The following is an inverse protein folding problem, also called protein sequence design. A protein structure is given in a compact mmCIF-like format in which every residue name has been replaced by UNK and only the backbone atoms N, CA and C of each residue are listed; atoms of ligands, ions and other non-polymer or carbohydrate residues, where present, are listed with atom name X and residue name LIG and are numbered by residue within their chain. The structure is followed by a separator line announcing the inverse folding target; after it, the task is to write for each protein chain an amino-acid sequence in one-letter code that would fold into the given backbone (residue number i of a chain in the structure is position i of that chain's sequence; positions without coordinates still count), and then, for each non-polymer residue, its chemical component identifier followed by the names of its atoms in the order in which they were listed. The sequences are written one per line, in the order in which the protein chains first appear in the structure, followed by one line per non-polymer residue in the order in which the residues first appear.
data_IF_632254867208
#
_entry.id   IF_632254867208
#
_cell.length_a   1.000
_cell.length_b   1.000
_cell.length_c   1.000
_cell.angle_alpha   90.00
_cell.angle_beta   90.00
_cell.angle_gamma   90.00
#
_symmetry.space_group_name_H-M   'P 1'
#
loop_
_entity.id
_entity.type
_entity.pdbx_description
1 polymer ?
#
# COMPACT_ATOMS: atom_id res chain seq x y z
N UNK A 1 -35.20 -7.27 41.74
CA UNK A 1 -34.83 -5.28 41.24
C UNK A 1 -34.53 -6.06 39.24
N UNK A 2 -35.61 -5.85 39.02
CA UNK A 2 -36.25 -5.87 37.41
C UNK A 2 -34.90 -4.82 36.56
N UNK A 3 -33.92 -5.08 36.30
CA UNK A 3 -33.33 -3.69 35.49
C UNK A 3 -34.06 -3.78 34.00
N UNK A 4 -34.69 -2.31 34.05
CA UNK A 4 -35.22 -2.12 32.63
C UNK A 4 -34.05 -1.39 32.16
N UNK A 5 -32.90 -2.31 31.58
CA UNK A 5 -32.51 -1.35 30.50
C UNK A 5 -33.08 -0.98 29.57
N UNK A 6 -32.31 0.76 29.36
CA UNK A 6 -33.12 1.72 28.44
C UNK A 6 -33.23 0.81 26.94
N UNK A 7 -34.16 0.45 25.92
CA UNK A 7 -33.77 0.04 24.74
C UNK A 7 -32.48 0.79 24.11
N UNK A 8 -31.38 -0.08 23.74
CA UNK A 8 -29.99 0.38 22.81
C UNK A 8 -30.94 0.49 21.38
N UNK A 9 -31.02 1.20 20.99
CA UNK A 9 -31.10 1.48 19.25
C UNK A 9 -30.33 0.94 18.66
N UNK A 10 -30.61 -0.18 18.09
CA UNK A 10 -30.09 -1.00 16.74
C UNK A 10 -29.20 -0.30 15.86
N UNK A 11 -29.89 0.78 15.47
CA UNK A 11 -28.77 1.57 14.27
C UNK A 11 -27.51 1.69 14.91
N UNK A 12 -27.40 2.81 16.24
CA UNK A 12 -26.60 2.87 17.28
C UNK A 12 -25.45 1.85 17.60
N UNK A 13 -25.82 0.62 18.03
CA UNK A 13 -25.56 -0.48 18.45
C UNK A 13 -24.53 -0.92 17.13
N UNK A 14 -24.92 -0.93 16.07
CA UNK A 14 -24.21 -1.39 14.66
C UNK A 14 -22.88 -0.65 14.55
N UNK A 15 -23.53 0.84 14.43
CA UNK A 15 -22.19 2.01 14.44
C UNK A 15 -21.22 1.70 15.30
N UNK A 16 -21.45 1.71 16.43
CA UNK A 16 -20.87 1.57 17.46
C UNK A 16 -19.64 0.38 17.42
N UNK A 17 -20.84 -0.48 17.15
CA UNK A 17 -19.35 -2.03 17.28
C UNK A 17 -18.82 -1.84 16.08
N UNK A 18 -18.97 -1.46 15.36
CA UNK A 18 -18.46 -0.62 13.79
C UNK A 18 -16.95 -0.70 14.00
N UNK A 19 -16.91 0.34 15.11
CA UNK A 19 -15.89 0.89 15.11
C UNK A 19 -14.48 0.14 15.83
N UNK A 20 -15.23 -1.44 16.63
CA UNK A 20 -14.10 -2.20 16.50
C UNK A 20 -13.58 -3.31 15.79
N UNK A 21 -12.65 -2.83 15.25
CA UNK A 21 -12.24 -4.19 13.94
C UNK A 21 -12.22 -5.49 14.49
N UNK A 22 -12.77 -6.24 13.01
CA UNK A 22 -11.99 -7.79 13.16
C UNK A 22 -11.56 -8.31 12.21
N UNK A 23 -10.81 -9.43 12.55
CA UNK A 23 -10.80 -10.46 11.51
C UNK A 23 -11.30 -10.59 10.65
N UNK A 24 -11.05 -11.35 9.47
CA UNK A 24 -12.62 -12.13 8.65
C UNK A 24 -11.72 -13.36 8.92
N UNK A 25 -12.51 -14.59 8.85
CA UNK A 25 -12.53 -15.73 8.87
C UNK A 25 -13.61 -16.37 7.87
N UNK A 26 -13.32 -17.89 7.45
CA UNK A 26 -14.64 -18.72 7.09
C UNK A 26 -13.98 -19.97 7.25
N UNK A 27 -15.38 -20.54 7.87
CA UNK A 27 -15.55 -21.87 8.62
C UNK A 27 -16.33 -22.38 7.66
N UNK A 28 -15.73 -23.72 7.37
CA UNK A 28 -15.53 -24.78 6.39
C UNK A 28 -15.61 -25.93 7.36
N UNK A 29 -16.70 -27.22 6.42
CA UNK A 29 -17.05 -28.35 6.81
C UNK A 29 -17.35 -29.28 5.47
N UNK A 30 -17.27 -30.07 5.60
CA UNK A 30 -17.74 -31.15 4.48
C UNK A 30 -19.43 -32.21 5.32
N UNK A 31 -20.23 -31.97 4.75
CA UNK A 31 -21.24 -32.57 5.16
C UNK A 31 -20.98 -34.43 4.51
N UNK A 32 -21.88 -35.07 5.52
CA UNK A 32 -21.65 -36.47 5.19
C UNK A 32 -21.85 -36.68 3.79
N UNK A 33 -23.25 -36.11 3.35
CA UNK A 33 -23.17 -36.34 1.48
C UNK A 33 -21.78 -35.88 0.83
N UNK A 34 -21.28 -35.82 1.69
CA UNK A 34 -19.94 -35.00 0.59
C UNK A 34 -19.86 -33.05 -0.18
N UNK A 35 -21.37 -32.82 0.55
CA UNK A 35 -21.11 -31.37 0.30
C UNK A 35 -19.85 -30.31 0.61
N UNK A 36 -19.92 -29.79 0.61
CA UNK A 36 -18.70 -28.56 1.07
C UNK A 36 -19.01 -27.11 1.33
N UNK A 37 -19.27 -26.78 2.71
CA UNK A 37 -19.81 -26.01 3.43
C UNK A 37 -18.95 -24.97 3.80
N UNK A 38 -19.33 -23.29 3.73
CA UNK A 38 -18.40 -22.19 3.82
C UNK A 38 -19.45 -20.93 4.42
N UNK A 39 -18.69 -20.57 5.68
CA UNK A 39 -19.63 -19.47 6.52
C UNK A 39 -18.23 -18.37 6.68
N UNK A 40 -18.59 -17.01 6.12
CA UNK A 40 -17.71 -16.38 6.35
C UNK A 40 -18.48 -15.59 8.08
N UNK A 41 -17.57 -15.32 8.82
CA UNK A 41 -17.72 -14.73 9.97
C UNK A 41 -16.48 -13.95 10.20
N UNK A 42 -16.72 -12.69 10.85
CA UNK A 42 -16.23 -11.67 11.65
C UNK A 42 -16.44 -11.56 13.14
N UNK A 43 -16.60 -12.68 13.86
CA UNK A 43 -17.06 -12.97 14.96
C UNK A 43 -15.85 -14.22 16.21
N UNK A 44 -15.11 -14.50 15.01
CA UNK A 44 -13.95 -15.43 15.28
C UNK A 44 -13.31 -14.96 16.09
N UNK A 45 -12.33 -15.66 17.41
CA UNK A 45 -11.34 -15.30 18.20
C UNK A 45 -11.15 -16.73 18.70
N UNK A 46 -9.95 -16.35 19.20
CA UNK A 46 -9.19 -17.50 20.93
C UNK A 46 -9.98 -17.10 21.94
N UNK A 47 -9.96 -18.76 22.67
CA UNK A 47 -10.48 -18.32 23.98
C UNK A 47 -9.84 -19.24 24.99
N UNK A 48 -8.89 -20.12 24.38
CA UNK A 48 -8.15 -20.59 25.42
C UNK A 48 -6.61 -21.52 24.73
N UNK A 49 -5.45 -21.54 25.78
CA UNK A 49 -4.38 -21.85 25.41
C UNK A 49 -3.91 -23.49 25.59
N UNK A 50 -4.81 -23.85 26.95
CA UNK A 50 -4.42 -25.21 27.45
C UNK A 50 -6.16 -25.47 28.33
N UNK A 51 -6.70 -26.30 28.04
CA UNK A 51 -6.91 -26.86 26.13
C UNK A 51 -7.07 -25.60 25.05
N UNK A 52 -6.42 -26.18 23.83
CA UNK A 52 -6.69 -25.08 22.90
C UNK A 52 -7.82 -25.07 22.50
N UNK A 53 -8.23 -24.14 22.58
CA UNK A 53 -10.27 -23.66 21.76
C UNK A 53 -9.94 -22.01 21.32
N UNK A 54 -10.76 -22.09 19.80
CA UNK A 54 -11.52 -20.68 19.77
C UNK A 54 -13.16 -21.18 19.57
N UNK A 55 -13.35 -19.83 19.32
CA UNK A 55 -14.64 -19.39 19.00
C UNK A 55 -15.31 -18.54 17.47
N UNK A 56 -16.56 -18.58 17.07
CA UNK A 56 -17.49 -18.21 16.42
C UNK A 56 -18.66 -17.81 17.00
N UNK A 57 -19.39 -16.59 16.13
CA UNK A 57 -20.61 -16.23 16.81
C UNK A 57 -21.33 -16.90 15.55
N UNK A 58 -22.54 -17.32 15.18
CA UNK A 58 -23.31 -17.28 13.92
C UNK A 58 -24.57 -17.41 14.43
N UNK A 59 -25.26 -16.56 13.21
CA UNK A 59 -26.95 -16.27 13.73
C UNK A 59 -27.47 -17.56 14.25
N UNK A 60 -28.71 -17.43 14.70
CA UNK A 60 -29.53 -18.81 15.32
C UNK A 60 -29.92 -19.32 13.87
N UNK A 61 -30.65 -17.97 13.09
CA UNK A 61 -31.05 -18.59 11.72
C UNK A 61 -30.28 -18.92 10.36
N UNK A 62 -29.11 -18.99 10.43
CA UNK A 62 -27.67 -19.11 9.29
C UNK A 62 -28.03 -20.74 9.40
N UNK A 63 -29.06 -21.00 7.59
CA UNK A 63 -29.11 -22.36 7.19
C UNK A 63 -27.26 -23.16 6.94
N UNK A 64 -26.51 -22.27 6.87
CA UNK A 64 -24.75 -22.89 6.44
C UNK A 64 -24.46 -23.73 7.51
N UNK A 65 -24.76 -22.33 9.62
CA UNK A 65 -24.40 -23.07 10.13
C UNK A 65 -25.07 -24.59 10.80
N UNK A 66 -26.44 -24.41 10.55
CA UNK A 66 -26.79 -25.40 10.63
C UNK A 66 -26.94 -26.85 9.88
N UNK A 67 -26.12 -26.82 8.98
CA UNK A 67 -25.61 -27.73 8.36
C UNK A 67 -24.16 -27.95 9.12
N UNK A 68 -23.44 -26.68 9.19
CA UNK A 68 -22.16 -27.17 9.80
C UNK A 68 -22.08 -27.80 11.08
N UNK A 69 -22.84 -27.57 11.86
CA UNK A 69 -22.76 -27.75 13.59
C UNK A 69 -23.20 -29.78 13.30
N UNK A 70 -23.74 -30.28 12.12
CA UNK A 70 -23.99 -31.66 12.63
C UNK A 70 -22.70 -32.22 11.43
N UNK A 71 -21.48 -31.63 11.14
CA UNK A 71 -20.42 -31.90 10.59
C UNK A 71 -19.65 -32.70 11.66
N UNK A 72 -18.61 -33.77 11.72
CA UNK A 72 -17.54 -34.53 12.41
C UNK A 72 -16.72 -33.40 12.88
N UNK A 73 -15.75 -32.46 12.01
CA UNK A 73 -14.88 -31.46 12.22
C UNK A 73 -15.23 -30.33 11.31
N UNK A 74 -14.34 -29.29 11.85
CA UNK A 74 -14.26 -27.98 10.88
C UNK A 74 -13.17 -27.49 10.64
N UNK A 75 -12.67 -27.09 9.81
CA UNK A 75 -11.76 -25.71 9.23
C UNK A 75 -12.35 -24.57 9.57
N UNK A 76 -11.25 -23.57 10.11
CA UNK A 76 -11.19 -22.27 10.01
C UNK A 76 -10.25 -21.61 9.64
N UNK A 77 -10.21 -21.33 8.39
CA UNK A 77 -9.50 -20.37 7.70
C UNK A 77 -9.02 -18.97 8.16
N UNK A 78 -8.49 -18.08 8.17
CA UNK A 78 -7.94 -16.95 8.06
C UNK A 78 -7.13 -16.15 7.10
N UNK A 79 -8.38 -15.58 6.20
CA UNK A 79 -8.09 -15.26 4.77
C UNK A 79 -7.22 -13.89 4.94
N UNK A 80 -6.45 -13.65 4.11
CA UNK A 80 -5.44 -12.30 3.90
C UNK A 80 -6.63 -11.27 3.18
N UNK A 81 -5.49 -10.14 2.86
CA UNK A 81 -6.53 -8.50 2.49
C UNK A 81 -6.87 -8.53 1.32
N UNK A 82 -6.21 -9.48 0.00
CA UNK A 82 -5.80 -9.89 -1.18
C UNK A 82 -7.41 -10.86 -1.47
N UNK A 83 -7.69 -11.54 -0.49
CA UNK A 83 -8.97 -12.47 -0.82
C UNK A 83 -10.23 -11.68 -0.71
N UNK A 84 -10.41 -10.48 -0.77
CA UNK A 84 -11.72 -9.67 -0.86
C UNK A 84 -12.72 -10.39 -1.30
N UNK A 85 -12.18 -10.53 -2.84
CA UNK A 85 -13.46 -11.10 -3.65
C UNK A 85 -13.83 -12.28 -3.45
N UNK A 86 -12.77 -13.80 -3.19
CA UNK A 86 -13.19 -14.77 -2.99
C UNK A 86 -14.02 -14.90 -1.63
N UNK A 87 -14.09 -13.74 -0.51
CA UNK A 87 -14.75 -13.85 0.65
C UNK A 87 -15.89 -13.30 0.43
N UNK A 88 -16.06 -12.08 -0.66
CA UNK A 88 -17.12 -11.52 -1.22
C UNK A 88 -17.96 -12.79 -2.09
N UNK A 89 -17.86 -13.65 -2.42
CA UNK A 89 -18.12 -14.24 -3.52
C UNK A 89 -18.63 -15.73 -2.45
N UNK A 90 -18.55 -16.08 -1.50
CA UNK A 90 -18.63 -17.17 -0.79
C UNK A 90 -19.84 -16.67 0.30
N UNK A 91 -19.77 -15.27 0.60
CA UNK A 91 -21.00 -14.49 1.08
C UNK A 91 -21.64 -14.12 0.15
N UNK A 92 -22.20 -14.19 -0.79
CA UNK A 92 -22.88 -14.12 -2.06
C UNK A 92 -23.85 -15.24 -2.15
N UNK A 93 -23.43 -16.39 -2.54
CA UNK A 93 -23.37 -17.44 -3.52
C UNK A 93 -24.31 -18.31 -2.42
N UNK A 94 -25.20 -19.34 -2.79
CA UNK A 94 -26.07 -19.78 -2.07
C UNK A 94 -25.83 -21.32 -2.64
N UNK A 95 -25.63 -21.72 -3.62
CA UNK A 95 -25.55 -22.81 -4.03
C UNK A 95 -24.22 -23.03 -4.66
N UNK A 96 -22.84 -23.77 -4.49
CA UNK A 96 -21.71 -24.22 -5.59
C UNK A 96 -20.95 -23.43 -5.25
N UNK A 97 -20.52 -22.88 -3.30
CA UNK A 97 -19.78 -22.01 -3.20
C UNK A 97 -18.24 -22.19 -3.52
N UNK A 98 -17.80 -23.73 -3.82
CA UNK A 98 -16.57 -23.80 -4.14
C UNK A 98 -16.47 -23.90 -5.90
N UNK A 99 -17.21 -23.63 -6.60
CA UNK A 99 -16.93 -23.57 -8.18
C UNK A 99 -16.21 -21.96 -8.18
N UNK A 100 -14.63 -22.53 -8.74
CA UNK A 100 -13.31 -22.07 -8.92
C UNK A 100 -12.52 -20.71 -7.54
N UNK A 101 -12.93 -22.24 -6.73
CA UNK A 101 -12.47 -21.36 -5.21
C UNK A 101 -11.27 -22.88 -5.28
N UNK A 102 -10.12 -22.37 -5.60
CA UNK A 102 -8.86 -23.43 -5.06
C UNK A 102 -8.69 -23.91 -3.40
N UNK A 103 -8.68 -25.21 -3.10
CA UNK A 103 -8.71 -25.80 -2.02
C UNK A 103 -7.94 -26.80 -1.86
N UNK A 104 -7.51 -27.17 -0.24
CA UNK A 104 -6.65 -28.50 0.26
C UNK A 104 -7.41 -29.01 1.13
N UNK A 105 -7.38 -30.52 1.30
CA UNK A 105 -8.10 -31.02 2.54
C UNK A 105 -7.11 -30.89 3.81
N UNK A 106 -8.25 -30.46 5.23
CA UNK A 106 -7.62 -30.44 6.62
C UNK A 106 -7.10 -32.19 6.79
N UNK A 107 -6.19 -32.16 7.94
CA UNK A 107 -6.10 -33.62 8.63
C UNK A 107 -7.18 -34.06 8.23
N UNK A 108 -8.56 -33.37 9.13
CA UNK A 108 -9.66 -34.30 9.28
C UNK A 108 -10.72 -33.83 8.09
N UNK A 109 -10.38 -33.57 6.86
CA UNK A 109 -10.44 -33.52 5.38
C UNK A 109 -11.45 -32.58 5.41
N UNK A 110 -11.69 -31.48 5.99
CA UNK A 110 -12.02 -30.17 5.67
C UNK A 110 -11.66 -29.23 4.97
N UNK A 111 -12.46 -28.32 3.96
CA UNK A 111 -11.77 -27.29 2.58
C UNK A 111 -11.12 -26.10 3.58
N UNK A 112 -9.31 -26.59 3.40
CA UNK A 112 -8.50 -25.08 3.45
C UNK A 112 -8.35 -24.44 2.33
N UNK A 113 -8.70 -23.24 2.48
CA UNK A 113 -8.72 -22.27 1.05
C UNK A 113 -7.29 -21.98 0.75
N UNK A 114 -6.78 -22.04 -0.36
CA UNK A 114 -5.42 -22.15 -1.14
C UNK A 114 -5.11 -20.34 -0.72
N UNK A 115 -3.88 -20.03 -0.54
CA UNK A 115 -3.17 -18.71 -0.25
C UNK A 115 -3.99 -18.23 1.03
N UNK A 116 -5.15 -18.81 2.23
CA UNK A 116 -5.13 -18.49 2.88
C UNK A 116 -4.05 -18.05 4.09
N UNK A 117 -4.51 -17.47 4.88
CA UNK A 117 -3.05 -16.74 5.91
C UNK A 117 -2.38 -17.95 7.07
N UNK A 118 -4.09 -18.83 7.88
CA UNK A 118 -3.56 -19.94 8.40
C UNK A 118 -4.74 -20.59 8.05
N UNK A 119 -4.79 -21.69 8.44
CA UNK A 119 -6.18 -22.56 8.95
C UNK A 119 -5.72 -23.20 10.20
N UNK A 120 -7.07 -23.63 11.41
CA UNK A 120 -7.14 -24.32 12.41
C UNK A 120 -8.07 -25.63 11.99
N UNK A 121 -7.80 -26.77 12.25
CA UNK A 121 -8.59 -27.76 12.23
C UNK A 121 -8.95 -28.07 13.58
N UNK A 122 -10.57 -28.50 13.70
CA UNK A 122 -11.43 -28.00 14.74
C UNK A 122 -12.26 -29.11 14.72
N UNK A 123 -12.94 -29.27 16.05
CA UNK A 123 -14.33 -29.97 16.11
C UNK A 123 -14.86 -28.68 17.73
N UNK A 124 -16.13 -29.00 17.46
CA UNK A 124 -17.54 -28.42 18.11
C UNK A 124 -17.28 -29.12 19.42
N UNK A 125 -17.39 -28.66 20.94
CA UNK A 125 -16.97 -29.04 21.85
C UNK A 125 -18.29 -28.36 22.64
N UNK A 126 -18.88 -27.46 22.35
CA UNK A 126 -19.95 -26.70 23.25
C UNK A 126 -20.56 -25.75 21.98
N UNK A 127 -21.49 -25.33 22.47
CA UNK A 127 -22.34 -24.14 21.91
C UNK A 127 -23.64 -23.45 22.79
N UNK A 128 -23.43 -22.49 23.24
CA UNK A 128 -24.11 -21.63 24.13
C UNK A 128 -25.04 -20.83 23.55
N UNK A 129 -26.23 -20.81 23.80
CA UNK A 129 -26.96 -19.80 23.77
C UNK A 129 -27.06 -18.14 24.02
N UNK A 130 -26.96 -17.32 23.06
CA UNK A 130 -26.55 -15.63 23.51
C UNK A 130 -27.21 -15.05 22.56
N UNK A 131 -28.40 -14.89 22.74
CA UNK A 131 -29.71 -13.89 22.13
C UNK A 131 -29.86 -14.16 20.82
N UNK A 132 -29.64 -13.45 20.03
CA UNK A 132 -29.82 -14.04 18.33
C UNK A 132 -28.76 -14.79 17.52
N UNK A 133 -27.43 -14.96 18.60
CA UNK A 133 -26.57 -15.64 18.01
C UNK A 133 -26.10 -16.65 18.68
N UNK A 134 -25.34 -18.16 18.06
CA UNK A 134 -24.69 -19.15 19.03
C UNK A 134 -23.52 -18.61 19.46
N UNK A 135 -22.58 -18.84 20.73
CA UNK A 135 -21.53 -19.09 20.84
C UNK A 135 -21.13 -20.54 21.15
N UNK A 136 -20.03 -20.79 19.69
CA UNK A 136 -19.55 -22.11 19.12
C UNK A 136 -18.55 -21.85 19.37
N UNK A 137 -18.04 -23.16 20.40
CA UNK A 137 -16.38 -23.50 21.40
C UNK A 137 -16.42 -24.41 20.28
N UNK A 138 -14.85 -24.17 19.74
CA UNK A 138 -14.24 -25.75 19.06
C UNK A 138 -12.51 -25.55 19.82
N UNK A 139 -12.35 -27.38 20.19
CA UNK A 139 -11.58 -27.55 20.39
C UNK A 139 -10.35 -27.70 18.84
N UNK A 140 -9.02 -27.36 18.82
CA UNK A 140 -8.29 -27.43 18.05
C UNK A 140 -7.50 -28.70 17.80
N UNK A 141 -7.27 -29.55 17.10
CA UNK A 141 -6.88 -30.55 16.90
C UNK A 141 -5.43 -30.43 15.95
N UNK A 142 -5.83 -29.58 14.98
CA UNK A 142 -4.29 -29.19 14.02
C UNK A 142 -4.48 -27.71 13.73
N UNK A 143 -3.26 -27.13 13.33
CA UNK A 143 -3.10 -25.49 12.42
C UNK A 143 -1.91 -25.49 12.04
N UNK A 144 -1.89 -24.35 10.84
CA UNK A 144 -0.72 -24.03 10.43
C UNK A 144 -0.98 -22.79 9.81
N UNK A 145 0.45 -21.95 9.77
CA UNK A 145 -0.17 -20.77 8.99
C UNK A 145 0.83 -21.12 7.75
N UNK A 146 0.07 -20.81 6.35
CA UNK A 146 0.33 -21.73 5.26
C UNK A 146 0.89 -20.50 3.99
N UNK A 147 0.54 -18.79 4.35
CA UNK A 147 0.92 -17.43 3.55
C UNK A 147 1.00 -16.63 4.55
N UNK A 148 2.24 -16.01 5.01
CA UNK A 148 2.13 -15.15 6.34
C UNK A 148 1.73 -13.63 5.34
N UNK A 149 0.86 -13.66 4.71
CA UNK A 149 0.36 -12.14 4.43
C UNK A 149 -0.45 -11.42 5.13
N UNK A 150 -0.89 -10.07 4.75
CA UNK A 150 -1.39 -9.29 5.98
C UNK A 150 -2.97 -9.31 5.76
N UNK A 151 -3.48 -9.96 6.90
CA UNK A 151 -5.03 -10.51 7.14
C UNK A 151 -6.12 -9.33 6.77
N UNK A 152 -7.39 -9.83 6.03
CA UNK A 152 -8.44 -9.04 5.96
C UNK A 152 -8.91 -9.14 6.96
N UNK A 153 -9.02 -7.08 6.87
CA UNK A 153 -10.09 -7.09 8.22
C UNK A 153 -11.41 -6.55 7.56
N UNK A 154 -12.37 -6.65 8.91
CA UNK A 154 -13.78 -5.85 8.38
C UNK A 154 -13.97 -4.34 9.47
N UNK A 155 -14.32 -3.74 9.12
CA UNK A 155 -13.87 -2.34 9.90
C UNK A 155 -15.03 -1.40 9.36
N UNK A 156 -16.10 -0.78 10.18
CA UNK A 156 -16.90 0.51 9.56
C UNK A 156 -18.30 -0.37 8.02
N UNK A 157 -18.37 -1.62 8.55
CA UNK A 157 -18.95 -1.98 7.49
C UNK A 157 -18.57 -2.19 6.28
N UNK A 158 -17.12 -2.08 5.76
CA UNK A 158 -16.19 -2.38 4.89
C UNK A 158 -15.21 -3.37 4.84
N UNK A 159 -14.54 -4.19 3.96
CA UNK A 159 -13.65 -4.61 4.00
C UNK A 159 -12.10 -3.79 3.47
N UNK A 160 -10.89 -4.25 4.13
CA UNK A 160 -9.64 -3.64 4.42
C UNK A 160 -8.60 -4.68 4.75
N UNK A 161 -7.19 -4.06 5.13
CA UNK A 161 -6.64 -4.79 5.50
C UNK A 161 -5.31 -4.42 6.50
N UNK A 162 -5.09 -5.16 7.42
CA UNK A 162 -4.02 -4.88 8.49
C UNK A 162 -2.90 -4.59 8.41
N UNK A 163 -1.92 -3.59 8.24
CA UNK A 163 -0.76 -2.76 8.14
C UNK A 163 0.01 -2.78 9.52
N UNK A 164 0.86 -3.76 9.83
CA UNK A 164 1.40 -3.18 11.25
C UNK A 164 2.38 -2.25 11.35
N UNK A 165 2.87 -1.48 12.33
CA UNK A 165 3.43 -0.45 12.26
C UNK A 165 4.80 -0.10 12.79
N UNK A 166 5.08 -1.51 12.54
CA UNK A 166 7.10 -1.66 13.11
C UNK A 166 7.81 -1.33 11.81
N UNK A 167 8.59 -1.00 11.76
CA UNK A 167 9.29 -0.65 10.47
C UNK A 167 10.14 -1.82 9.99
N UNK A 168 10.25 -2.77 10.92
CA UNK A 168 10.88 -4.39 10.22
C UNK A 168 9.55 -5.13 9.13
N UNK A 169 8.50 -5.02 9.60
CA UNK A 169 7.40 -5.30 9.26
C UNK A 169 6.43 -4.58 7.71
N UNK A 170 7.58 -3.54 7.73
CA UNK A 170 6.73 -2.51 5.98
C UNK A 170 7.45 -2.50 5.04
N UNK A 171 8.49 -3.77 4.88
CA UNK A 171 9.15 -4.37 3.91
C UNK A 171 8.47 -5.59 3.24
N UNK A 172 7.14 -4.82 2.44
CA UNK A 172 7.04 -5.49 1.59
C UNK A 172 7.82 -6.71 1.12
N UNK A 173 7.48 -7.48 0.65
CA UNK A 173 8.53 -8.67 0.09
C UNK A 173 9.30 -8.01 -1.21
N UNK A 174 8.50 -7.13 -1.86
CA UNK A 174 9.17 -6.49 -3.35
C UNK A 174 10.14 -5.08 -2.57
N UNK A 175 9.79 -4.05 -1.77
CA UNK A 175 10.53 -3.34 -1.22
C UNK A 175 11.83 -3.71 -1.03
N UNK A 176 11.80 -4.99 -0.30
CA UNK A 176 13.07 -5.70 0.32
C UNK A 176 13.96 -5.81 -0.98
N UNK A 177 13.72 -6.27 -2.00
CA UNK A 177 14.50 -6.29 -3.36
C UNK A 177 14.82 -4.67 -3.78
N UNK A 178 14.10 -4.05 -3.70
CA UNK A 178 14.45 -2.93 -4.57
C UNK A 178 14.95 -2.08 -3.70
N UNK A 179 15.53 -2.44 -2.41
CA UNK A 179 16.20 -1.36 -1.33
C UNK A 179 17.87 -2.21 -1.84
N UNK A 180 17.62 -3.46 -1.61
CA UNK A 180 18.79 -4.25 -2.26
C UNK A 180 19.82 -3.84 -3.55
N UNK A 181 18.74 -3.58 -4.35
CA UNK A 181 19.14 -3.57 -6.20
C UNK A 181 19.15 -1.88 -5.99
N UNK A 182 18.94 -0.74 -4.92
CA UNK A 182 19.00 0.45 -4.88
C UNK A 182 20.47 0.35 -4.31
N UNK A 183 20.92 -0.47 -3.37
CA UNK A 183 21.91 -0.53 -2.59
C UNK A 183 23.64 -0.61 -3.29
N UNK A 184 23.35 -1.05 -4.40
CA UNK A 184 24.43 -1.61 -5.75
C UNK A 184 25.00 -0.45 -5.93
N UNK A 185 23.98 0.77 -6.17
CA UNK A 185 24.11 2.07 -6.35
C UNK A 185 24.65 3.17 -5.72
N UNK A 186 24.69 2.39 -3.97
CA UNK A 186 25.19 3.46 -3.38
C UNK A 186 26.35 4.74 -3.38
N UNK A 187 27.39 3.90 -3.73
CA UNK A 187 28.41 5.08 -3.93
C UNK A 187 28.25 5.86 -5.28
N UNK A 188 28.02 5.37 -5.76
CA UNK A 188 27.37 6.49 -7.11
C UNK A 188 26.19 6.87 -6.74
N UNK A 189 25.60 7.01 -5.81
CA UNK A 189 24.75 7.80 -5.37
C UNK A 189 25.27 8.82 -4.08
N UNK A 190 25.74 8.26 -3.55
CA UNK A 190 26.87 9.39 -2.43
C UNK A 190 27.71 10.64 -3.66
N UNK A 191 28.60 9.98 -4.59
CA UNK A 191 29.07 10.79 -5.40
C UNK A 191 28.76 11.78 -5.83
N UNK A 192 27.26 11.41 -6.97
CA UNK A 192 26.60 12.49 -7.39
C UNK A 192 26.01 13.45 -5.98
N UNK A 193 25.20 12.87 -4.91
CA UNK A 193 25.72 13.94 -3.98
C UNK A 193 26.53 14.91 -3.50
N UNK A 194 27.40 14.51 -3.11
CA UNK A 194 28.60 15.37 -2.66
C UNK A 194 28.81 16.17 -3.68
N UNK A 195 29.47 15.58 -4.97
CA UNK A 195 29.88 16.50 -6.26
C UNK A 195 29.18 18.02 -6.40
N UNK A 196 28.00 17.69 -6.80
CA UNK A 196 26.71 18.62 -6.91
C UNK A 196 26.59 19.57 -5.28
N UNK A 197 26.54 19.21 -4.69
CA UNK A 197 25.91 19.55 -3.51
C UNK A 197 24.55 20.07 -2.77
N UNK A 198 23.98 18.56 -3.02
CA UNK A 198 22.83 18.28 -2.81
C UNK A 198 21.89 17.19 -2.27
N UNK A 199 21.18 16.80 -2.12
CA UNK A 199 20.69 15.27 -1.67
C UNK A 199 20.20 14.30 -3.18
N UNK A 200 20.19 13.65 -2.97
CA UNK A 200 19.88 12.56 -3.77
C UNK A 200 18.84 11.19 -3.55
N UNK A 201 17.80 10.83 -3.88
CA UNK A 201 17.34 10.23 -3.48
C UNK A 201 16.56 9.23 -5.01
N UNK A 202 16.35 8.13 -4.38
CA UNK A 202 16.08 6.98 -5.01
C UNK A 202 14.55 6.40 -4.95
N UNK A 203 13.48 6.55 -5.32
CA UNK A 203 12.29 6.50 -5.29
C UNK A 203 11.98 5.16 -5.71
N UNK A 204 11.07 3.97 -5.73
CA UNK A 204 10.24 2.80 -6.45
C UNK A 204 8.92 2.35 -6.23
N UNK A 205 7.69 2.53 -7.18
CA UNK A 205 6.08 2.56 -6.36
C UNK A 205 6.36 1.00 -5.81
N UNK A 206 5.50 1.76 -4.67
CA UNK A 206 4.84 0.63 -3.90
C UNK A 206 3.58 0.13 -3.76
N UNK A 207 2.84 0.58 -4.60
CA UNK A 207 1.57 0.88 -5.54
C UNK A 207 1.06 1.66 -6.50
N UNK A 208 -0.08 1.82 -6.86
CA UNK A 208 -0.65 3.14 -7.86
C UNK A 208 -0.42 4.17 -7.59
N UNK A 209 -0.35 4.60 -6.01
CA UNK A 209 -0.80 5.82 -5.78
C UNK A 209 0.22 6.24 -4.88
N UNK A 210 1.42 5.54 -4.62
CA UNK A 210 2.43 5.72 -3.40
C UNK A 210 3.53 5.12 -4.18
N UNK A 211 5.04 6.22 -3.62
CA UNK A 211 6.45 5.46 -3.56
C UNK A 211 6.86 5.46 -2.85
N UNK A 212 7.76 5.02 -1.82
CA UNK A 212 9.11 4.75 -0.91
C UNK A 212 10.28 5.26 -1.46
N UNK A 213 11.03 6.00 -0.67
CA UNK A 213 12.39 6.29 -0.59
C UNK A 213 13.32 4.94 -0.39
N UNK A 214 13.81 4.44 -1.22
CA UNK A 214 14.90 3.00 -1.56
C UNK A 214 16.26 3.45 -1.00
N UNK A 215 17.14 4.68 -1.49
CA UNK A 215 18.24 4.66 -1.22
C UNK A 215 18.10 6.83 -1.13
N UNK A 216 19.19 7.12 -0.19
CA UNK A 216 19.05 8.67 -0.37
C UNK A 216 20.30 9.14 0.17
N UNK A 217 20.91 9.67 -0.15
CA UNK A 217 22.34 10.22 0.19
C UNK A 217 22.43 11.97 0.27
N UNK A 218 23.12 12.64 0.95
CA UNK A 218 23.21 14.04 1.34
C UNK A 218 24.63 14.46 1.75
N UNK A 219 24.77 14.93 0.75
CA UNK A 219 26.23 15.92 0.93
C UNK A 219 26.74 17.00 2.14
N UNK A 220 27.52 16.60 3.11
CA UNK A 220 27.89 17.39 3.45
C UNK A 220 27.02 18.85 4.08
N UNK A 221 26.79 19.30 5.32
CA UNK A 221 25.84 20.04 5.50
C UNK A 221 24.47 20.19 5.20
N UNK A 222 23.95 19.57 4.23
CA UNK A 222 22.47 18.95 3.67
C UNK A 222 21.81 18.18 5.16
N UNK A 223 20.82 18.98 5.31
CA UNK A 223 19.93 17.91 6.58
C UNK A 223 18.69 17.02 5.41
N UNK A 224 19.48 15.44 5.53
CA UNK A 224 18.22 15.09 4.29
C UNK A 224 17.03 15.30 4.50
N UNK A 225 15.87 15.49 3.51
CA UNK A 225 14.87 15.53 3.84
C UNK A 225 13.42 14.41 3.83
N UNK A 226 14.38 13.15 3.65
CA UNK A 226 13.31 12.31 3.47
C UNK A 226 14.33 11.14 4.22
N UNK A 227 13.84 9.97 4.78
CA UNK A 227 14.70 8.56 6.04
C UNK A 227 14.26 7.82 5.22
N UNK A 228 14.63 6.70 4.82
CA UNK A 228 14.79 5.21 4.20
C UNK A 228 13.12 5.21 4.67
N UNK A 229 12.83 4.11 3.61
CA UNK A 229 11.37 3.68 3.33
C UNK A 229 10.41 5.01 3.72
N UNK A 230 10.70 6.17 3.88
CA UNK A 230 9.61 7.25 3.93
C UNK A 230 8.79 7.07 2.60
N UNK A 231 7.10 7.26 2.71
CA UNK A 231 6.14 7.44 1.27
C UNK A 231 5.88 8.92 1.22
N UNK A 232 5.99 8.69 -0.33
CA UNK A 232 5.19 9.84 -1.24
C UNK A 232 4.27 9.88 -1.80
N UNK A 233 2.86 10.49 -2.29
CA UNK A 233 2.31 10.37 -2.72
C UNK A 233 2.47 10.28 -4.70
N UNK A 234 1.64 9.26 -5.10
CA UNK A 234 1.75 9.71 -6.48
C UNK A 234 0.70 10.30 -7.32
N UNK A 235 0.94 11.83 -6.93
CA UNK A 235 -0.16 12.90 -7.21
C UNK A 235 0.52 14.25 -8.34
N UNK A 236 -0.33 14.67 -9.36
CA UNK A 236 0.22 15.78 -10.10
C UNK A 236 1.03 16.82 -9.32
N UNK A 237 2.16 17.56 -9.54
CA UNK A 237 3.06 16.90 -10.43
C UNK A 237 3.79 15.77 -9.76
N UNK A 238 3.53 15.25 -9.01
CA UNK A 238 4.59 14.17 -8.39
C UNK A 238 4.47 13.37 -8.91
N UNK A 239 5.15 11.79 -9.29
CA UNK A 239 5.31 10.91 -9.87
C UNK A 239 4.76 10.83 -11.67
N UNK A 240 5.09 11.76 -12.08
CA UNK A 240 5.27 12.20 -13.66
C UNK A 240 5.95 11.21 -14.23
N UNK A 241 7.22 11.10 -13.66
CA UNK A 241 8.07 10.22 -14.12
C UNK A 241 8.07 8.43 -13.50
N UNK A 242 7.00 8.65 -13.35
CA UNK A 242 6.94 6.99 -13.23
C UNK A 242 5.34 6.31 -13.88
N UNK A 243 4.48 7.70 -14.37
CA UNK A 243 2.95 7.61 -14.92
C UNK A 243 3.63 7.67 -16.54
N UNK A 244 4.44 8.10 -17.00
CA UNK A 244 5.05 8.92 -18.03
C UNK A 244 4.57 7.50 -19.03
N UNK A 245 5.38 6.49 -18.96
CA UNK A 245 5.11 5.48 -19.81
C UNK A 245 3.37 4.43 -19.89
N UNK A 246 2.89 4.74 -18.75
CA UNK A 246 1.51 3.73 -18.23
C UNK A 246 0.45 4.13 -19.37
N UNK A 247 -0.26 3.17 -19.47
CA UNK A 247 -1.31 3.43 -20.22
C UNK A 247 -1.78 4.77 -20.39
N UNK A 248 -2.71 5.43 -21.51
CA UNK A 248 -3.57 6.70 -21.30
C UNK A 248 -4.95 6.45 -20.53
N UNK A 249 -5.10 5.26 -19.77
CA UNK A 249 -6.28 5.23 -18.90
C UNK A 249 -5.88 5.46 -17.10
N UNK A 250 -4.63 4.73 -16.91
CA UNK A 250 -3.52 5.38 -15.82
C UNK A 250 -3.26 6.46 -15.88
N UNK A 251 -2.82 7.31 -16.64
CA UNK A 251 -2.42 8.73 -16.78
C UNK A 251 -3.23 9.01 -16.74
N UNK A 252 -4.80 9.18 -17.20
CA UNK A 252 -5.95 10.62 -16.92
C UNK A 252 -5.95 9.74 -15.49
N UNK A 253 -6.06 8.61 -14.73
CA UNK A 253 -6.57 8.54 -13.18
C UNK A 253 -5.69 9.49 -12.53
N UNK A 254 -4.28 9.15 -12.66
CA UNK A 254 -3.53 10.13 -12.12
C UNK A 254 -3.84 11.73 -12.40
N UNK A 255 -4.20 12.04 -13.39
CA UNK A 255 -4.49 13.82 -13.30
C UNK A 255 -5.70 14.09 -12.88
N UNK A 256 -7.03 12.51 -13.14
CA UNK A 256 -7.88 12.72 -11.49
C UNK A 256 -7.49 13.17 -10.73
N UNK A 257 -6.15 13.47 -10.44
CA UNK A 257 -5.96 13.25 -8.44
C UNK A 257 -5.62 14.57 -8.53
N UNK A 258 -5.59 15.89 -9.52
CA UNK A 258 -5.72 16.85 -9.28
C UNK A 258 -6.96 17.77 -9.31
N UNK A 259 -7.37 17.59 -8.40
CA UNK A 259 -8.79 17.71 -8.26
C UNK A 259 -8.82 19.30 -7.89
N UNK A 260 -9.45 20.86 -8.58
CA UNK A 260 -9.17 21.79 -8.24
C UNK A 260 -8.37 22.52 -9.17
N UNK A 261 -7.44 21.98 -9.95
CA UNK A 261 -6.40 22.68 -11.01
C UNK A 261 -7.54 22.51 -12.32
N UNK A 262 -7.53 23.38 -12.63
CA UNK A 262 -8.02 23.86 -14.12
C UNK A 262 -7.34 23.54 -15.27
N UNK A 263 -8.20 23.54 -16.14
CA UNK A 263 -7.53 22.74 -17.71
C UNK A 263 -6.26 23.41 -17.90
N UNK A 264 -5.77 23.90 -17.92
CA UNK A 264 -4.43 25.28 -18.56
C UNK A 264 -3.29 24.61 -17.79
N UNK A 265 -3.16 23.93 -16.39
CA UNK A 265 -2.66 23.11 -15.37
C UNK A 265 -2.67 21.75 -15.49
N UNK A 266 -4.20 21.14 -15.80
CA UNK A 266 -3.97 19.47 -16.47
C UNK A 266 -3.19 19.88 -17.65
N UNK A 267 -3.08 20.47 -18.45
CA UNK A 267 -2.84 21.15 -19.86
C UNK A 267 -0.89 20.78 -19.91
N UNK A 268 -0.64 21.43 -18.32
CA UNK A 268 0.81 21.35 -18.16
C UNK A 268 0.85 19.88 -17.56
N UNK A 269 0.57 19.08 -16.80
CA UNK A 269 1.00 18.05 -16.50
C UNK A 269 0.60 16.76 -17.23
N UNK A 270 -0.09 17.27 -18.52
CA UNK A 270 -0.08 16.62 -20.23
C UNK A 270 1.46 16.26 -20.48
N UNK A 271 2.01 17.57 -21.10
CA UNK A 271 3.28 17.95 -21.54
C UNK A 271 4.07 17.78 -20.96
N UNK A 272 3.78 18.07 -19.27
CA UNK A 272 5.29 16.98 -18.68
C UNK A 272 5.38 15.83 -19.06
N UNK A 273 4.44 14.80 -19.09
CA UNK A 273 4.26 13.46 -19.45
C UNK A 273 5.15 12.97 -20.61
N UNK A 274 4.67 13.96 -21.95
CA UNK A 274 5.45 14.39 -23.72
C UNK A 274 6.97 14.45 -23.22
N UNK A 275 6.84 15.58 -22.59
CA UNK A 275 8.60 16.03 -22.30
C UNK A 275 9.41 15.26 -21.73
N UNK A 276 9.04 14.50 -20.22
CA UNK A 276 9.55 13.28 -19.74
C UNK A 276 10.20 12.20 -21.11
N UNK A 277 9.26 11.51 -21.57
CA UNK A 277 9.14 10.76 -22.87
C UNK A 277 10.31 11.09 -23.95
N UNK A 278 10.34 12.54 -23.98
CA UNK A 278 11.37 12.96 -25.27
C UNK A 278 12.54 13.07 -24.27
N UNK A 279 12.91 13.91 -23.61
CA UNK A 279 14.20 14.08 -22.76
C UNK A 279 14.79 13.27 -21.60
N UNK A 280 13.88 12.50 -20.68
CA UNK A 280 14.36 11.18 -20.41
C UNK A 280 14.51 11.96 -19.03
N UNK A 281 14.14 13.26 -18.32
CA UNK A 281 14.28 14.10 -17.22
C UNK A 281 13.16 14.83 -17.15
N UNK A 282 12.68 15.64 -15.81
CA UNK A 282 12.04 16.50 -15.12
C UNK A 282 12.71 17.57 -15.08
N UNK A 283 12.50 19.15 -14.42
CA UNK A 283 12.57 19.76 -14.34
C UNK A 283 11.63 20.78 -13.41
N UNK A 284 11.88 20.97 -12.35
CA UNK A 284 11.22 22.03 -11.69
C UNK A 284 12.15 23.58 -10.89
N UNK A 285 11.57 24.53 -11.01
CA UNK A 285 12.31 25.75 -10.37
C UNK A 285 11.25 25.85 -9.17
N UNK A 286 12.13 27.04 -8.52
CA UNK A 286 12.24 27.90 -7.40
C UNK A 286 11.97 28.99 -7.69
N UNK A 287 10.97 29.74 -6.98
CA UNK A 287 10.59 31.05 -7.51
C UNK A 287 11.79 31.95 -6.67
N UNK A 288 12.04 32.94 -7.83
CA UNK A 288 13.22 34.01 -7.38
C UNK A 288 13.26 34.61 -5.94
N UNK A 289 11.97 34.77 -5.31
CA UNK A 289 11.89 35.43 -4.13
C UNK A 289 11.54 34.77 -3.11
N UNK A 290 12.69 33.87 -2.63
CA UNK A 290 12.57 33.04 -0.74
C UNK A 290 12.02 31.58 -0.58
N UNK A 291 13.34 30.94 -0.07
CA UNK A 291 13.31 29.53 0.09
C UNK A 291 12.22 28.72 0.93
N UNK A 292 11.14 29.37 1.27
CA UNK A 292 9.92 28.97 1.66
C UNK A 292 8.83 27.83 0.92
N UNK A 293 9.05 27.99 -0.77
CA UNK A 293 8.25 27.43 -1.35
C UNK A 293 8.48 25.45 -1.33
N UNK A 294 9.67 24.85 -0.72
CA UNK A 294 9.58 23.76 -0.73
C UNK A 294 9.45 23.34 0.34
N UNK A 295 8.86 24.47 1.28
CA UNK A 295 8.83 24.26 3.40
C UNK A 295 7.25 23.75 3.28
N UNK A 296 6.50 24.22 2.67
CA UNK A 296 5.00 23.87 2.51
C UNK A 296 4.97 22.27 2.08
N UNK A 297 5.87 22.17 0.98
CA UNK A 297 5.90 20.54 0.07
C UNK A 297 6.21 19.66 0.99
N UNK A 298 7.40 20.39 1.63
CA UNK A 298 8.53 19.47 2.81
C UNK A 298 6.89 18.99 3.85
N UNK A 299 6.43 19.68 4.32
CA UNK A 299 5.58 19.63 5.70
C UNK A 299 4.30 18.92 5.22
N UNK A 300 3.89 18.47 3.95
CA UNK A 300 2.97 17.84 3.38
C UNK A 300 3.74 16.94 3.26
N UNK A 301 4.58 16.73 2.78
CA UNK A 301 4.81 14.95 2.17
C UNK A 301 5.30 14.66 3.73
N UNK A 302 5.94 15.57 4.40
CA UNK A 302 6.25 14.91 5.70
C UNK A 302 5.23 13.85 6.77
N UNK A 303 4.05 14.89 6.53
CA UNK A 303 2.83 14.64 7.37
C UNK A 303 2.01 13.10 6.46
N UNK A 304 2.33 12.95 5.27
CA UNK A 304 1.84 11.92 4.65
C UNK A 304 3.08 10.63 5.16
N UNK A 305 4.26 10.62 4.90
CA UNK A 305 5.45 9.76 5.54
C UNK A 305 4.70 9.42 6.89
N UNK A 306 4.45 10.33 8.17
CA UNK A 306 4.61 10.21 9.20
C UNK A 306 3.07 9.10 9.81
N UNK A 307 2.05 9.04 8.65
CA UNK A 307 0.81 8.72 9.62
C UNK A 307 -0.34 8.16 8.44
N UNK A 308 -1.05 7.37 8.94
CA UNK A 308 -2.45 6.74 8.07
C UNK A 308 -3.20 7.84 8.16
N UNK A 309 -3.18 8.78 6.96
CA UNK A 309 -3.80 10.11 6.50
C UNK A 309 -5.72 9.75 6.60
N UNK A 310 -6.35 10.36 7.05
CA UNK A 310 -8.20 10.10 6.84
C UNK A 310 -7.55 10.88 5.77
N UNK A 311 -9.13 10.37 4.77
CA UNK A 311 -9.22 11.03 3.12
C UNK A 311 -9.50 12.45 3.17
N UNK A 312 -9.83 13.53 4.22
CA UNK A 312 -9.45 14.55 4.71
C UNK A 312 -7.88 15.47 4.69
N UNK A 313 -6.80 14.50 5.41
CA UNK A 313 -5.77 14.69 5.63
C UNK A 313 -4.92 14.62 3.86
N UNK A 314 -5.47 13.89 3.37
CA UNK A 314 -4.90 13.55 1.96
C UNK A 314 -5.24 14.35 1.29
N UNK A 315 -6.25 14.77 0.93
CA UNK A 315 -6.76 16.13 0.28
C UNK A 315 -6.22 17.25 1.04
N UNK A 316 -6.46 17.50 1.72
CA UNK A 316 -5.69 18.93 2.49
C UNK A 316 -3.96 18.85 2.11
N UNK A 317 -3.23 17.54 2.27
CA UNK A 317 -1.89 17.42 1.81
C UNK A 317 -1.53 18.05 0.15
N UNK A 318 -2.55 17.15 -0.55
CA UNK A 318 -2.71 17.27 -2.28
C UNK A 318 -3.09 18.94 -2.46
N UNK A 319 -3.96 19.46 -1.64
CA UNK A 319 -4.03 20.81 -1.91
C UNK A 319 -2.98 21.58 -1.94
N UNK A 320 -2.31 21.16 -0.97
CA UNK A 320 -0.93 21.91 -0.26
C UNK A 320 0.36 21.85 -1.66
N UNK A 321 0.18 20.67 -2.17
CA UNK A 321 1.41 20.10 -3.03
C UNK A 321 0.50 21.60 -4.28
N UNK A 322 -0.56 21.51 -4.74
CA UNK A 322 -1.07 22.08 -5.86
C UNK A 322 -0.78 23.77 -5.93
N UNK A 323 -1.30 24.10 -3.98
CA UNK A 323 -0.84 25.14 -3.80
C UNK A 323 1.35 25.90 -3.54
N UNK A 324 1.61 25.01 -3.61
CA UNK A 324 3.18 25.22 -3.50
C UNK A 324 3.72 25.79 -4.62
N UNK A 325 4.56 27.10 -3.92
CA UNK A 325 5.24 27.97 -5.03
C UNK A 325 6.31 27.56 -6.03
N UNK A 326 6.31 26.15 -6.41
CA UNK A 326 7.28 25.59 -6.78
C UNK A 326 6.48 25.61 -8.26
N UNK A 327 7.47 26.02 -9.51
CA UNK A 327 7.10 26.11 -10.56
C UNK A 327 7.46 24.82 -11.56
N UNK A 328 6.72 24.21 -11.98
CA UNK A 328 7.01 22.95 -12.75
C UNK A 328 6.18 23.08 -14.10
N UNK A 329 6.48 24.27 -15.12
CA UNK A 329 6.30 24.99 -16.70
C UNK A 329 7.75 24.47 -17.15
N UNK A 330 7.43 24.21 -18.51
CA UNK A 330 8.58 23.32 -18.70
C UNK A 330 9.41 24.63 -19.82
N UNK A 331 10.82 24.38 -19.40
CA UNK A 331 11.56 25.30 -19.88
C UNK A 331 12.86 24.77 -20.55
N UNK A 332 13.15 25.32 -21.61
CA UNK A 332 14.47 24.70 -22.23
C UNK A 332 15.89 25.71 -21.74
N UNK A 333 16.90 24.94 -21.28
CA UNK A 333 17.77 25.41 -20.61
C UNK A 333 18.60 26.04 -21.45
N UNK A 334 19.06 27.54 -21.00
CA UNK A 334 19.94 28.72 -22.39
C UNK A 334 20.99 28.58 -21.37
N UNK A 335 22.11 28.53 -22.33
CA UNK A 335 23.55 28.48 -21.12
C UNK A 335 23.75 29.24 -20.42
N UNK A 336 23.76 30.14 -20.78
CA UNK A 336 23.91 31.51 -19.68
C UNK A 336 23.23 31.69 -18.90
N UNK A 337 21.58 31.78 -18.83
CA UNK A 337 20.86 32.02 -17.71
C UNK A 337 20.94 31.18 -16.74
N UNK A 338 20.51 31.71 -15.73
CA UNK A 338 20.71 31.19 -14.12
C UNK A 338 19.73 31.18 -13.80
N UNK A 339 18.86 29.89 -13.22
CA UNK A 339 17.92 29.44 -12.35
C UNK A 339 18.18 28.64 -11.21
N UNK A 340 17.42 28.99 -10.45
CA UNK A 340 17.22 28.05 -9.32
C UNK A 340 15.99 26.96 -9.47
N UNK A 341 17.19 25.63 -9.66
CA UNK A 341 16.19 24.21 -9.62
C UNK A 341 16.03 24.32 -8.22
N UNK A 342 14.64 23.34 -7.87
CA UNK A 342 13.87 23.18 -7.28
C UNK A 342 14.37 21.66 -6.56
N UNK A 343 13.89 20.83 -8.30
CA UNK A 343 14.43 19.22 -8.28
C UNK A 343 14.70 19.09 -9.86
N UNK A 344 15.56 18.23 -10.00
CA UNK A 344 16.16 17.42 -10.89
C UNK A 344 15.52 15.80 -10.97
N UNK A 345 14.59 15.43 -11.63
CA UNK A 345 14.00 14.25 -11.88
C UNK A 345 13.93 13.69 -13.01
N UNK A 346 14.68 12.14 -12.76
CA UNK A 346 14.92 11.05 -14.09
C UNK A 346 14.46 9.85 -13.67
N UNK A 347 13.59 9.49 -14.46
CA UNK A 347 12.66 8.09 -14.28
C UNK A 347 13.63 6.73 -15.01
N UNK A 348 13.75 5.67 -13.85
CA UNK A 348 14.58 4.55 -13.75
C UNK A 348 13.74 3.10 -14.15
N UNK A 349 14.24 2.66 -14.84
CA UNK A 349 13.81 1.08 -15.00
C UNK A 349 14.08 0.02 -14.43
N UNK A 350 13.35 -0.78 -14.15
CA UNK A 350 13.38 -2.36 -13.14
C UNK A 350 14.18 -2.69 -14.23
N UNK A 351 14.47 -4.62 -14.04
CA UNK A 351 14.10 -5.31 -14.85
C UNK A 351 13.52 -6.14 -15.84
N UNK A 352 12.63 -5.73 -15.06
CA UNK A 352 11.21 -5.97 -16.48
C UNK A 352 10.92 -4.63 -17.78
N UNK A 353 11.97 -3.89 -17.31
CA UNK A 353 12.18 -2.77 -19.03
C UNK A 353 11.00 -1.62 -18.37
N UNK A 354 9.90 -1.64 -17.25
CA UNK A 354 9.13 -0.94 -16.65
C UNK A 354 9.65 0.64 -16.17
N UNK A 355 9.27 1.21 -15.92
CA UNK A 355 9.97 2.66 -15.18
C UNK A 355 8.97 2.59 -13.81
N UNK A 356 9.24 1.98 -13.00
CA UNK A 356 8.98 1.95 -11.37
C UNK A 356 9.63 2.54 -10.31
N UNK A 357 10.86 3.10 -11.19
CA UNK A 357 11.52 4.06 -9.55
C UNK A 357 12.05 5.32 -10.28
N UNK A 358 12.65 6.15 -9.44
CA UNK A 358 12.91 7.54 -9.52
C UNK A 358 14.02 8.17 -9.13
N UNK A 359 14.75 8.64 -9.57
CA UNK A 359 16.15 9.73 -9.06
C UNK A 359 15.70 10.55 -9.12
N UNK A 360 15.75 11.25 -7.78
CA UNK A 360 15.70 12.85 -7.62
C UNK A 360 16.46 13.50 -7.30
N UNK A 361 17.21 14.72 -7.65
CA UNK A 361 18.34 15.33 -6.75
C UNK A 361 17.37 16.78 -6.18
N UNK A 362 17.53 16.96 -4.89
CA UNK A 362 17.02 18.19 -4.25
C UNK A 362 18.07 18.80 -3.43
N UNK A 363 17.31 20.20 -3.14
CA UNK A 363 18.38 20.96 -2.32
C UNK A 363 19.63 21.04 -2.85
N UNK A 364 19.11 21.50 -4.24
CA UNK A 364 20.20 21.71 -4.99
C UNK A 364 21.11 23.28 -4.82
N UNK A 365 22.15 23.38 -5.48
CA UNK A 365 22.65 24.80 -5.17
C UNK A 365 21.70 26.26 -6.20
N UNK A 366 21.87 26.98 -5.66
CA UNK A 366 20.86 28.29 -6.31
C UNK A 366 22.10 29.12 -7.40
N UNK A 367 21.49 29.68 -8.10
CA UNK A 367 21.43 31.01 -9.55
C UNK A 367 22.65 29.77 -9.71
N UNK A 368 22.43 28.86 -10.62
CA UNK A 368 23.48 28.25 -11.46
C UNK A 368 23.30 28.52 -12.75
N UNK A 369 24.11 28.11 -13.75
CA UNK A 369 24.15 28.88 -15.56
C UNK A 369 23.05 27.17 -15.82
N UNK A 370 22.59 27.33 -16.85
CA UNK A 370 22.17 26.19 -17.68
C UNK A 370 22.99 25.41 -17.79
N UNK A 371 24.53 25.48 -18.34
CA UNK A 371 25.57 24.82 -18.44
C UNK A 371 25.71 23.94 -17.31
N UNK A 372 25.72 24.62 -16.23
CA UNK A 372 25.96 23.66 -15.18
C UNK A 372 24.81 22.36 -14.63
N UNK A 373 23.72 22.89 -14.82
CA UNK A 373 22.28 22.25 -14.79
C UNK A 373 22.37 20.58 -15.43
N UNK A 374 22.69 21.46 -16.96
CA UNK A 374 23.20 19.81 -18.09
C UNK A 374 24.06 19.13 -17.44
N UNK A 375 24.83 19.82 -16.84
CA UNK A 375 26.35 18.74 -16.13
C UNK A 375 25.38 17.93 -15.32
N UNK A 376 24.85 18.36 -14.22
CA UNK A 376 23.92 17.43 -13.41
C UNK A 376 22.95 16.58 -13.85
N UNK A 377 22.42 16.99 -14.79
CA UNK A 377 21.40 16.03 -15.83
C UNK A 377 22.24 14.66 -16.23
N UNK A 378 23.51 14.94 -16.90
CA UNK A 378 24.78 14.28 -17.23
C UNK A 378 24.61 13.06 -16.42
N UNK A 379 25.21 13.69 -15.22
CA UNK A 379 25.98 13.13 -14.17
C UNK A 379 24.82 11.95 -13.83
N UNK A 380 23.60 12.53 -13.66
CA UNK A 380 22.43 12.03 -12.97
C UNK A 380 21.89 10.88 -14.03
N UNK A 381 21.96 10.89 -15.37
CA UNK A 381 22.11 9.82 -16.20
C UNK A 381 23.14 8.51 -16.01
N UNK A 382 24.38 9.22 -15.94
CA UNK A 382 25.20 8.23 -15.56
C UNK A 382 24.52 7.19 -14.14
N UNK A 383 24.03 7.45 -13.04
CA UNK A 383 23.57 6.98 -12.17
C UNK A 383 22.26 5.96 -12.13
N UNK A 384 21.51 7.04 -13.56
CA UNK A 384 20.55 5.60 -13.74
C UNK A 384 20.93 4.80 -14.26
N UNK A 385 21.81 4.60 -15.30
CA UNK A 385 22.66 3.75 -15.98
C UNK A 385 23.28 2.56 -14.95
N UNK A 386 23.63 2.69 -13.71
CA UNK A 386 24.10 2.23 -13.00
C UNK A 386 22.80 1.34 -12.05
N UNK A 387 21.75 1.99 -11.96
CA UNK A 387 20.62 1.62 -11.37
C UNK A 387 19.81 0.72 -12.38
N UNK A 388 19.96 0.80 -13.50
CA UNK A 388 19.44 0.18 -14.28
C UNK A 388 19.76 -1.59 -14.68
N UNK A 389 21.23 -1.15 -14.57
CA UNK A 389 22.16 -2.46 -14.84
C UNK A 389 22.24 -3.24 -13.81
N UNK A 390 21.40 -3.05 -12.14
CA UNK A 390 21.52 -3.77 -10.88
C UNK A 390 21.07 -5.38 -10.86
N UNK A 391 22.38 -6.16 -11.28
CA UNK A 391 21.92 -7.29 -11.13
C UNK A 391 22.79 -8.58 -12.25
N UNK A 392 23.62 -7.42 -12.93
CA UNK A 392 24.34 -8.17 -13.89
C UNK A 392 26.23 -8.14 -13.04
N UNK A 393 26.15 -9.53 -12.10
CA UNK A 393 27.73 -9.85 -12.08
C UNK A 393 27.86 -11.36 -12.02
N UNK A 394 28.36 -12.12 -13.03
CA UNK A 394 28.91 -13.27 -12.75
C UNK A 394 29.67 -13.13 -11.64
N UNK A 395 29.96 -14.10 -10.54
CA UNK A 395 31.02 -14.65 -9.61
C UNK A 395 30.61 -15.33 -8.91
#
# INVERSE_FOLDING_TARGET
MTDIATPVDRGLFREVMGHYPTGVAVVTGRADNGELLALVVGTFGSVSLDPPLVSFMPMKTSKTFAKLRECASLCINIVGGEQEELVSALARRWENKFDGIDWFPSPSGDPVLADSVAWIDTRITDTVEAGDHWIVLCAVADMAVTNPVAPLIFFQGGYGSFVGTSLLARLEHRLLSEIQEADCARTAVEDLAHDIGCEVTVYTAVGRDEMATVLSASAPGIDPENGLAQRVPIVPPIGDSLVFDLPPEDQERWLAKARGVEEPGRQLYRDRLDFVRAHGFLLSFLPREGGAAYEGMRDATHRYANGRLTPAQERNIRERVVESAVDYTLRDLEEEETYDIGSVVLPVRDRAGGYTRTLRLGQLPRRVSGTRVREWIARAEEVVDILELGGGSDR
#
